data_IF_212307915628
#
_entry.id   IF_212307915628
#
_cell.length_a   1.000
_cell.length_b   1.000
_cell.length_c   1.000
_cell.angle_alpha   90.00
_cell.angle_beta   90.00
_cell.angle_gamma   90.00
#
_symmetry.space_group_name_H-M   'P 1'
#
loop_
_entity.id
_entity.type
_entity.pdbx_description
1 polymer ?
#
# COMPACT_ATOMS: atom_id res chain seq x y z
N UNK A 1 -41.46 25.98 -7.94
CA UNK A 1 -42.01 25.27 -7.83
C UNK A 1 -41.62 23.90 -6.91
N UNK A 2 -41.27 23.32 -5.73
CA UNK A 2 -41.61 21.97 -5.74
C UNK A 2 -40.15 21.23 -5.64
N UNK A 3 -39.00 20.43 -4.92
CA UNK A 3 -39.59 20.60 -3.38
C UNK A 3 -38.29 19.70 -2.81
N UNK A 4 -37.51 20.30 -1.21
CA UNK A 4 -37.13 19.38 -0.86
C UNK A 4 -35.94 18.15 -0.93
N UNK A 5 -35.17 17.84 0.17
CA UNK A 5 -34.73 17.37 0.88
C UNK A 5 -33.41 17.55 2.08
N UNK A 6 -33.09 18.15 2.95
CA UNK A 6 -32.39 18.25 3.99
C UNK A 6 -32.77 17.37 5.09
N UNK A 7 -31.68 16.24 5.71
CA UNK A 7 -31.65 15.59 6.59
C UNK A 7 -31.01 15.63 7.55
N UNK A 8 -31.05 16.38 8.44
CA UNK A 8 -30.17 16.74 9.75
C UNK A 8 -31.34 15.79 10.81
N UNK A 9 -30.43 14.93 11.69
CA UNK A 9 -30.84 13.94 12.88
C UNK A 9 -29.68 13.11 13.39
N UNK A 10 -29.20 13.18 14.34
CA UNK A 10 -29.39 13.11 15.55
C UNK A 10 -28.49 13.47 16.43
N UNK A 11 -28.47 14.56 17.28
CA UNK A 11 -27.27 14.23 18.54
C UNK A 11 -28.18 13.33 19.74
N UNK A 12 -27.57 12.87 20.31
CA UNK A 12 -28.02 12.52 21.96
C UNK A 12 -26.47 12.12 22.99
N UNK A 13 -26.31 13.34 23.17
CA UNK A 13 -25.60 13.35 24.30
C UNK A 13 -25.89 12.99 26.28
N UNK A 14 -25.27 12.55 26.52
CA UNK A 14 -24.86 11.99 28.12
C UNK A 14 -25.41 10.79 28.51
N UNK A 15 -24.23 10.68 29.50
CA UNK A 15 -24.04 9.88 31.14
C UNK A 15 -24.42 8.37 31.27
N UNK A 16 -23.51 7.96 32.55
CA UNK A 16 -24.02 7.40 33.23
C UNK A 16 -23.11 6.13 33.48
N UNK A 17 -22.11 6.20 34.22
CA UNK A 17 -21.58 5.23 35.07
C UNK A 17 -22.49 3.82 35.50
N UNK A 18 -21.95 2.55 35.64
CA UNK A 18 -22.13 1.71 36.72
C UNK A 18 -21.70 0.61 36.92
N UNK A 19 -20.79 0.22 37.56
CA UNK A 19 -20.12 -0.95 38.14
C UNK A 19 -20.85 -2.28 38.44
N UNK A 20 -19.76 -3.33 38.23
CA UNK A 20 -20.17 -4.69 39.39
C UNK A 20 -21.19 -5.52 39.31
N UNK A 21 -19.88 -7.14 38.66
CA UNK A 21 -20.47 -8.51 39.93
C UNK A 21 -21.54 -9.47 38.70
N UNK A 22 -21.05 -10.76 38.45
CA UNK A 22 -21.54 -11.85 38.90
C UNK A 22 -20.01 -12.92 38.46
N UNK A 23 -19.68 -13.16 39.90
CA UNK A 23 -18.71 -14.71 39.50
C UNK A 23 -19.59 -15.66 39.50
N UNK A 24 -19.28 -16.77 38.68
CA UNK A 24 -19.55 -17.81 38.76
C UNK A 24 -19.29 -18.33 39.90
N UNK A 25 -19.86 -19.36 40.77
CA UNK A 25 -19.76 -20.03 42.05
C UNK A 25 -18.88 -21.33 42.13
N UNK A 26 -18.45 -21.49 43.21
CA UNK A 26 -17.93 -22.70 43.80
C UNK A 26 -17.83 -24.11 42.67
N UNK A 27 -16.34 -24.09 42.92
CA UNK A 27 -16.04 -26.10 43.05
C UNK A 27 -14.52 -26.36 43.11
N UNK A 28 -14.38 -26.59 44.53
CA UNK A 28 -13.23 -27.54 44.82
C UNK A 28 -11.65 -26.93 45.24
N UNK A 29 -11.69 -26.66 46.58
CA UNK A 29 -10.26 -26.56 47.32
C UNK A 29 -10.29 -28.12 47.87
N UNK A 30 -8.82 -28.64 47.33
CA UNK A 30 -8.37 -30.03 48.60
C UNK A 30 -6.98 -29.32 48.46
N UNK A 31 -6.05 -28.85 49.15
CA UNK A 31 -4.55 -28.68 50.05
C UNK A 31 -4.24 -30.05 50.18
N UNK A 32 -3.21 -30.75 49.97
CA UNK A 32 -1.91 -29.94 50.04
C UNK A 32 -0.70 -31.17 49.97
N UNK A 33 0.84 -30.79 50.35
CA UNK A 33 1.71 -31.34 49.41
C UNK A 33 2.62 -32.46 50.07
N UNK A 34 3.32 -32.96 49.22
CA UNK A 34 4.95 -33.72 49.40
C UNK A 34 6.18 -33.84 48.16
N UNK A 35 7.34 -33.60 49.08
CA UNK A 35 8.48 -33.82 48.65
C UNK A 35 8.93 -34.36 47.57
N UNK A 36 9.54 -33.17 46.71
CA UNK A 36 11.30 -33.21 45.91
C UNK A 36 11.55 -35.28 45.21
N UNK A 37 11.64 -35.03 44.22
CA UNK A 37 12.15 -35.96 43.50
C UNK A 37 12.99 -35.17 42.07
N UNK A 38 13.75 -34.98 42.30
CA UNK A 38 15.47 -34.76 40.78
C UNK A 38 14.88 -35.00 39.41
N UNK A 39 14.99 -34.19 38.81
CA UNK A 39 15.72 -34.35 37.53
C UNK A 39 14.83 -34.71 36.11
N UNK A 40 14.09 -34.66 35.29
CA UNK A 40 15.00 -34.52 33.90
C UNK A 40 14.35 -33.10 33.29
N UNK A 41 16.09 -32.73 32.54
CA UNK A 41 15.73 -31.87 31.19
C UNK A 41 15.00 -32.14 30.48
N UNK A 42 14.58 -31.84 30.00
CA UNK A 42 13.74 -31.89 28.35
C UNK A 42 13.05 -30.50 28.03
N UNK A 43 14.04 -29.81 27.28
CA UNK A 43 13.57 -28.35 26.68
C UNK A 43 12.91 -29.06 25.44
N UNK A 44 11.30 -27.97 25.98
CA UNK A 44 10.48 -27.90 25.13
C UNK A 44 10.97 -26.68 24.16
N UNK A 45 10.73 -26.43 22.80
CA UNK A 45 11.40 -25.20 22.06
C UNK A 45 10.25 -24.56 22.09
N UNK A 46 10.89 -23.43 22.86
CA UNK A 46 10.30 -21.95 22.78
C UNK A 46 10.65 -21.39 21.92
N UNK A 47 9.15 -20.87 21.51
CA UNK A 47 8.90 -20.50 19.75
C UNK A 47 9.06 -19.27 20.12
N UNK A 48 10.70 -18.91 20.53
CA UNK A 48 10.79 -17.48 20.10
C UNK A 48 11.74 -16.98 18.97
N UNK A 49 9.89 -17.17 17.91
CA UNK A 49 10.61 -16.69 16.42
C UNK A 49 10.34 -15.11 16.40
N UNK A 50 10.93 -14.30 16.90
CA UNK A 50 11.29 -13.31 16.23
C UNK A 50 12.29 -13.23 15.34
N UNK A 51 11.73 -13.99 13.93
CA UNK A 51 12.38 -13.77 12.74
C UNK A 51 12.72 -12.62 12.58
N UNK A 52 13.97 -12.20 12.48
CA UNK A 52 14.48 -10.63 12.02
C UNK A 52 13.48 -10.32 10.57
N UNK A 53 13.62 -9.26 10.14
CA UNK A 53 12.67 -9.19 9.00
C UNK A 53 13.11 -9.66 7.87
N UNK A 54 12.67 -10.25 6.95
CA UNK A 54 13.42 -11.02 6.08
C UNK A 54 14.47 -9.77 5.43
N UNK A 55 15.54 -10.15 4.68
CA UNK A 55 16.78 -9.55 4.25
C UNK A 55 15.79 -8.79 2.73
N UNK A 56 14.73 -8.07 2.73
CA UNK A 56 13.70 -7.62 1.74
C UNK A 56 14.53 -6.79 0.76
N UNK A 57 15.72 -7.43 -0.42
CA UNK A 57 16.32 -6.89 -1.52
C UNK A 57 15.38 -6.70 -2.82
N UNK A 58 15.19 -5.24 -2.55
CA UNK A 58 13.73 -4.62 -3.63
C UNK A 58 14.59 -5.38 -5.02
N UNK A 59 15.95 -5.43 -5.36
CA UNK A 59 16.42 -5.81 -6.78
C UNK A 59 16.03 -7.20 -6.85
N UNK A 60 16.12 -7.94 -6.55
CA UNK A 60 15.74 -9.49 -5.95
C UNK A 60 14.17 -9.82 -6.44
N UNK A 61 13.50 -9.15 -5.54
CA UNK A 61 12.22 -8.80 -5.93
C UNK A 61 11.74 -8.33 -7.09
N UNK A 62 12.08 -7.24 -7.13
CA UNK A 62 12.04 -6.91 -8.80
C UNK A 62 12.25 -8.40 -10.34
N UNK A 63 13.41 -8.53 -9.61
CA UNK A 63 13.61 -9.91 -10.73
C UNK A 63 12.48 -11.23 -10.82
N UNK A 64 12.49 -11.63 -9.41
CA UNK A 64 11.45 -12.59 -8.81
C UNK A 64 9.92 -12.12 -9.83
N UNK A 65 9.96 -10.75 -9.62
CA UNK A 65 8.18 -10.68 -10.31
C UNK A 65 8.32 -10.76 -11.67
N UNK A 66 9.56 -10.20 -12.82
CA UNK A 66 9.41 -10.36 -13.92
C UNK A 66 9.81 -11.70 -14.46
N UNK A 67 10.53 -12.75 -13.37
CA UNK A 67 10.20 -14.41 -14.33
C UNK A 67 9.04 -14.62 -13.82
N UNK A 68 8.06 -14.32 -13.07
CA UNK A 68 6.97 -14.80 -12.52
C UNK A 68 5.50 -14.58 -13.34
N UNK A 69 6.15 -13.17 -13.84
CA UNK A 69 5.30 -12.77 -15.52
C UNK A 69 5.76 -13.43 -16.63
N UNK A 70 7.34 -13.47 -16.73
CA UNK A 70 7.24 -14.25 -17.90
C UNK A 70 6.86 -15.87 -18.10
N UNK A 71 7.04 -16.66 -16.93
CA UNK A 71 6.61 -17.71 -17.05
C UNK A 71 4.71 -17.74 -17.19
N UNK A 72 4.46 -16.75 -16.78
CA UNK A 72 2.09 -17.01 -16.48
C UNK A 72 1.94 -16.48 -17.95
N UNK A 73 2.86 -15.83 -18.64
CA UNK A 73 2.22 -15.31 -20.14
C UNK A 73 2.77 -16.25 -20.86
N UNK A 74 3.53 -17.31 -20.61
CA UNK A 74 4.09 -18.62 -21.26
C UNK A 74 4.37 -17.79 -22.96
N UNK A 75 4.95 -16.93 -22.85
CA UNK A 75 5.86 -16.00 -23.98
C UNK A 75 7.31 -16.80 -24.33
N UNK A 76 7.43 -16.69 -25.84
CA UNK A 76 8.71 -16.74 -26.33
C UNK A 76 9.74 -15.73 -26.10
N UNK A 77 11.02 -15.74 -26.05
CA UNK A 77 12.18 -15.05 -26.08
C UNK A 77 11.96 -13.62 -26.84
N UNK A 78 11.71 -13.84 -28.43
CA UNK A 78 11.23 -12.84 -29.19
C UNK A 78 10.26 -11.73 -28.68
N UNK A 79 9.14 -12.41 -28.18
CA UNK A 79 7.96 -11.84 -27.84
C UNK A 79 8.33 -11.16 -26.59
N UNK A 80 9.14 -11.99 -25.56
CA UNK A 80 9.30 -11.04 -24.68
C UNK A 80 9.92 -9.62 -24.69
N UNK A 81 11.35 -9.81 -25.36
CA UNK A 81 12.14 -8.77 -25.56
C UNK A 81 10.84 -7.18 -26.05
N UNK A 82 9.93 -8.04 -27.06
CA UNK A 82 9.07 -6.64 -27.11
C UNK A 82 8.35 -6.56 -26.16
N UNK A 83 7.53 -7.37 -25.66
CA UNK A 83 6.35 -7.27 -24.41
C UNK A 83 7.26 -6.42 -23.20
N UNK A 84 8.46 -6.64 -22.73
CA UNK A 84 9.54 -6.74 -21.41
C UNK A 84 9.44 -4.64 -21.42
N UNK A 85 9.98 -4.14 -22.04
CA UNK A 85 9.98 -2.71 -21.75
C UNK A 85 8.59 -1.73 -22.12
N UNK A 86 7.38 -2.59 -22.53
CA UNK A 86 6.00 -2.13 -22.30
C UNK A 86 5.59 -2.28 -21.08
N UNK A 87 5.90 -3.29 -20.28
CA UNK A 87 5.60 -4.04 -19.08
C UNK A 87 5.76 -3.62 -17.86
N UNK A 88 7.41 -2.87 -18.04
CA UNK A 88 8.42 -2.03 -17.25
C UNK A 88 7.80 -0.45 -17.55
N UNK A 89 7.42 -0.06 -18.26
CA UNK A 89 6.91 1.20 -18.40
C UNK A 89 5.62 1.33 -17.54
N UNK A 90 4.74 0.70 -17.72
CA UNK A 90 3.30 0.35 -17.10
C UNK A 90 3.55 0.28 -15.65
N UNK A 91 4.41 -0.72 -15.34
CA UNK A 91 4.83 -1.12 -13.41
C UNK A 91 5.24 0.48 -13.23
N UNK A 92 6.07 0.59 -13.49
CA UNK A 92 7.11 2.39 -13.27
C UNK A 92 5.82 3.52 -13.24
N UNK A 93 5.10 3.74 -14.46
CA UNK A 93 4.22 4.47 -14.23
C UNK A 93 2.98 4.46 -13.18
N UNK A 94 2.51 2.94 -12.99
CA UNK A 94 1.52 2.37 -12.23
C UNK A 94 1.81 2.50 -11.06
N UNK A 95 3.27 2.34 -10.36
CA UNK A 95 3.89 2.79 -9.26
C UNK A 95 4.01 4.23 -8.74
N UNK A 96 4.24 4.19 -9.67
CA UNK A 96 4.31 6.48 -9.50
C UNK A 96 3.19 6.76 -9.51
N UNK A 97 2.19 6.44 -10.29
CA UNK A 97 0.69 6.97 -9.90
C UNK A 97 -0.30 6.38 -8.66
N UNK A 98 0.45 5.20 -8.49
CA UNK A 98 -0.22 4.25 -7.04
C UNK A 98 0.09 4.46 -5.97
N UNK A 99 1.65 5.54 -5.68
CA UNK A 99 2.21 6.23 -4.69
C UNK A 99 1.53 7.69 -3.92
N UNK A 100 0.48 8.09 -4.90
CA UNK A 100 -0.44 8.56 -4.86
C UNK A 100 -1.65 8.55 -3.44
N UNK A 101 -1.52 7.40 -3.11
CA UNK A 101 -2.69 7.06 -2.58
C UNK A 101 -1.92 6.42 -0.92
N UNK A 102 -1.04 6.38 -1.04
CA UNK A 102 0.24 5.52 -0.11
C UNK A 102 1.13 6.19 0.55
N UNK A 103 1.40 7.60 -0.04
CA UNK A 103 1.94 8.21 0.71
C UNK A 103 1.24 9.15 2.14
N UNK A 104 1.46 8.41 3.24
CA UNK A 104 1.11 9.31 4.65
C UNK A 104 0.75 8.66 5.66
N UNK A 105 0.87 6.95 6.11
CA UNK A 105 0.71 6.08 7.09
C UNK A 105 1.33 4.85 7.65
N UNK A 106 2.43 5.40 7.47
CA UNK A 106 3.19 4.55 8.18
C UNK A 106 4.51 5.09 9.26
N UNK A 107 4.11 4.24 10.26
CA UNK A 107 4.87 5.01 11.14
C UNK A 107 6.53 4.85 11.05
N UNK A 108 7.03 5.99 10.91
CA UNK A 108 8.58 5.95 10.40
C UNK A 108 9.06 6.31 9.25
N UNK A 109 7.71 7.37 8.53
CA UNK A 109 8.13 8.09 6.83
C UNK A 109 8.85 9.00 7.07
N UNK A 110 10.32 9.35 7.85
CA UNK A 110 11.41 9.76 7.34
C UNK A 110 11.88 9.78 6.13
N UNK A 111 11.52 11.07 4.95
CA UNK A 111 12.42 11.61 3.60
C UNK A 111 13.45 10.76 4.06
N UNK A 112 13.47 9.65 2.87
CA UNK A 112 14.82 8.51 2.93
C UNK A 112 14.38 7.15 1.68
N UNK A 113 13.02 7.52 0.65
CA UNK A 113 12.84 6.23 -0.36
C UNK A 113 13.49 7.42 -1.99
N UNK A 114 13.85 5.97 -2.45
CA UNK A 114 14.36 6.94 -3.89
C UNK A 114 13.54 7.43 -4.18
N UNK A 115 14.10 9.10 -4.21
CA UNK A 115 13.05 10.05 -5.02
C UNK A 115 12.66 9.91 -6.01
N UNK A 116 10.62 10.04 -5.23
CA UNK A 116 9.99 9.86 -6.83
C UNK A 116 10.42 10.61 -7.66
N UNK A 117 10.90 10.19 -8.58
CA UNK A 117 11.74 10.89 -9.75
C UNK A 117 10.99 11.68 -11.18
N UNK A 118 9.53 11.09 -10.84
CA UNK A 118 8.06 11.53 -11.41
C UNK A 118 7.54 12.90 -11.29
N UNK A 119 6.98 13.26 -11.75
CA UNK A 119 6.63 15.22 -11.95
C UNK A 119 6.00 15.21 -11.00
N UNK A 120 4.92 14.39 -10.96
CA UNK A 120 4.15 13.93 -9.37
C UNK A 120 4.58 14.69 -8.16
N UNK A 121 5.83 13.55 -8.37
CA UNK A 121 6.59 13.77 -7.09
C UNK A 121 7.14 15.58 -6.63
N UNK A 122 7.91 15.96 -7.65
CA UNK A 122 8.40 17.44 -8.13
C UNK A 122 7.00 18.39 -7.56
N UNK A 123 6.11 18.10 -8.29
CA UNK A 123 4.92 18.96 -7.73
C UNK A 123 4.36 19.09 -6.38
N UNK A 124 4.61 18.03 -5.94
CA UNK A 124 4.62 17.86 -3.86
C UNK A 124 5.39 18.58 -3.58
N UNK A 125 7.01 18.20 -3.65
CA UNK A 125 7.54 19.28 -3.57
C UNK A 125 7.89 20.25 -3.71
N UNK A 126 7.34 20.93 -4.52
CA UNK A 126 6.93 22.46 -4.65
C UNK A 126 5.81 23.02 -4.18
N UNK A 127 4.97 22.12 -3.70
CA UNK A 127 4.14 22.61 -2.95
C UNK A 127 4.36 22.59 -1.19
N UNK A 128 4.95 21.30 -0.83
CA UNK A 128 5.67 21.33 0.57
C UNK A 128 6.27 23.17 0.68
N UNK A 129 7.13 23.23 -0.37
CA UNK A 129 8.15 24.11 -0.21
C UNK A 129 7.55 25.64 0.05
N UNK A 130 5.60 25.58 -0.83
CA UNK A 130 5.30 26.89 -0.51
C UNK A 130 4.55 26.91 0.78
N UNK A 131 4.14 25.95 1.39
CA UNK A 131 3.55 25.55 2.44
C UNK A 131 3.93 25.87 3.69
N UNK A 132 5.72 25.29 3.67
CA UNK A 132 7.10 26.03 4.79
C UNK A 132 7.17 26.91 4.74
N UNK A 133 6.52 27.99 3.66
CA UNK A 133 7.17 29.32 3.71
C UNK A 133 6.05 30.20 4.39
N UNK A 134 6.38 30.73 5.49
CA UNK A 134 5.32 31.85 5.73
C UNK A 134 5.02 33.05 5.55
N UNK A 135 5.63 33.41 3.98
CA UNK A 135 5.11 34.54 3.39
C UNK A 135 4.32 34.18 2.02
N UNK A 136 4.19 32.89 1.78
CA UNK A 136 3.17 32.48 0.90
C UNK A 136 1.75 33.06 0.33
N UNK A 137 1.60 33.07 -0.42
CA UNK A 137 -0.01 33.60 -0.32
C UNK A 137 -0.82 32.70 -0.58
N UNK A 138 -1.62 32.96 -0.49
CA UNK A 138 -3.27 31.96 -1.24
C UNK A 138 -3.33 31.89 -2.16
N UNK A 139 -2.81 32.84 -3.36
CA UNK A 139 -2.75 32.38 -4.94
C UNK A 139 -1.45 31.72 -5.10
N UNK A 140 -0.76 31.56 -4.69
CA UNK A 140 0.86 30.49 -4.89
C UNK A 140 0.16 28.83 -4.26
N UNK A 141 -0.69 28.94 -3.17
CA UNK A 141 -1.16 27.93 -2.69
C UNK A 141 -1.84 26.92 -3.67
N UNK A 142 -2.70 27.82 -4.20
CA UNK A 142 -3.91 27.26 -5.14
C UNK A 142 -2.99 27.34 -6.69
N UNK A 143 -1.76 27.93 -6.76
CA UNK A 143 -1.38 27.29 -8.06
C UNK A 143 -0.26 26.22 -7.80
N UNK A 144 0.38 25.96 -6.73
CA UNK A 144 0.78 24.66 -6.36
C UNK A 144 -0.04 23.51 -6.20
N UNK A 145 -1.10 23.80 -5.90
CA UNK A 145 -2.38 22.64 -5.56
C UNK A 145 -2.81 22.31 -7.21
N UNK A 146 -2.59 23.30 -8.05
CA UNK A 146 -3.21 23.10 -9.35
C UNK A 146 -1.86 22.17 -10.31
N UNK A 147 -0.75 22.95 -10.27
CA UNK A 147 0.33 22.03 -10.72
C UNK A 147 0.34 20.63 -10.00
N UNK A 148 0.13 20.10 -8.82
CA UNK A 148 -0.22 18.54 -8.28
C UNK A 148 -1.42 18.09 -9.05
N UNK A 149 -2.32 18.64 -9.57
CA UNK A 149 -3.26 18.09 -9.85
C UNK A 149 -3.42 18.02 -11.70
N UNK A 150 -2.44 18.56 -11.96
CA UNK A 150 -2.36 18.73 -13.60
C UNK A 150 -1.25 17.26 -13.60
N UNK A 151 -0.28 17.28 -12.99
CA UNK A 151 1.01 16.33 -12.82
C UNK A 151 0.35 15.10 -12.72
N UNK A 152 -1.02 14.76 -11.88
CA UNK A 152 -1.16 13.55 -11.67
C UNK A 152 -1.98 13.42 -13.09
N UNK A 153 -2.94 14.28 -13.67
CA UNK A 153 -4.15 13.99 -14.87
C UNK A 153 -3.22 13.42 -15.62
N UNK A 154 -1.87 14.09 -15.77
CA UNK A 154 -1.06 13.87 -17.16
C UNK A 154 -0.65 12.51 -16.96
N UNK A 155 -0.11 12.22 -16.05
CA UNK A 155 0.58 10.87 -15.46
C UNK A 155 -0.61 9.63 -15.60
N UNK A 156 -1.87 9.94 -15.35
CA UNK A 156 -2.89 8.98 -15.57
C UNK A 156 -3.19 8.79 -17.56
N UNK A 157 -3.12 9.84 -17.75
CA UNK A 157 -3.15 9.65 -19.15
C UNK A 157 -1.88 9.11 -20.28
N UNK A 158 -0.76 9.45 -19.45
CA UNK A 158 0.69 8.35 -19.99
C UNK A 158 0.30 6.92 -19.62
N UNK A 159 0.20 6.42 -18.54
CA UNK A 159 -0.48 5.31 -18.25
C UNK A 159 -1.34 4.81 -18.69
N UNK A 160 -2.42 5.37 -19.34
CA UNK A 160 -3.45 4.78 -19.79
C UNK A 160 -2.75 4.33 -21.36
N UNK A 161 -2.33 5.37 -22.09
CA UNK A 161 -1.96 5.24 -22.94
C UNK A 161 -0.81 3.92 -23.31
N UNK A 162 0.13 3.93 -22.19
CA UNK A 162 1.53 2.97 -22.10
C UNK A 162 0.41 1.46 -21.85
N UNK A 163 -0.53 1.32 -21.30
CA UNK A 163 -1.85 0.13 -21.08
C UNK A 163 -2.01 -0.03 -22.78
N UNK A 164 -2.40 0.89 -23.18
CA UNK A 164 -3.14 0.71 -25.00
C UNK A 164 -2.34 0.17 -25.42
N UNK A 165 -0.91 0.76 -25.83
CA UNK A 165 0.46 -0.21 -26.41
C UNK A 165 0.67 -1.03 -25.56
N UNK A 166 0.56 -1.55 -24.52
CA UNK A 166 0.78 -3.12 -24.19
C UNK A 166 -0.21 -3.94 -24.59
N UNK A 167 -1.47 -3.51 -24.64
CA UNK A 167 -2.60 -4.68 -24.98
C UNK A 167 -2.50 -4.73 -26.46
N UNK A 168 -1.96 -3.46 -27.64
CA UNK A 168 -1.79 -3.85 -28.87
C UNK A 168 -0.79 -4.95 -29.68
N UNK A 169 0.28 -4.72 -28.00
CA UNK A 169 0.99 -5.87 -29.28
C UNK A 169 1.02 -6.82 -28.33
N UNK A 170 0.50 -6.97 -27.58
CA UNK A 170 -0.27 -8.67 -27.10
C UNK A 170 -1.19 -9.73 -27.27
N UNK A 171 -0.91 -10.92 -27.63
CA UNK A 171 -2.30 -11.94 -27.80
C UNK A 171 -3.21 -11.26 -27.09
N UNK A 172 -4.37 -12.31 -26.98
CA UNK A 172 -5.78 -11.97 -26.13
C UNK A 172 -5.40 -13.04 -25.08
N UNK A 173 -4.49 -14.17 -25.49
CA UNK A 173 -4.42 -14.52 -24.00
C UNK A 173 -3.44 -14.50 -23.11
N UNK A 174 -2.69 -13.00 -23.54
CA UNK A 174 -1.41 -12.47 -22.84
C UNK A 174 -2.15 -11.53 -22.22
N UNK A 175 -2.64 -10.85 -22.46
CA UNK A 175 -3.85 -9.84 -22.08
C UNK A 175 -4.61 -10.58 -21.03
N UNK A 176 -5.20 -11.33 -21.50
CA UNK A 176 -6.14 -11.90 -19.99
C UNK A 176 -5.19 -12.23 -18.84
N UNK A 177 -4.05 -12.88 -19.31
CA UNK A 177 -3.21 -12.86 -17.90
C UNK A 177 -2.93 -11.29 -17.28
N UNK A 178 -2.22 -10.49 -18.51
CA UNK A 178 -1.90 -8.88 -18.16
C UNK A 178 -3.17 -8.40 -17.04
N UNK A 179 -4.22 -9.10 -17.30
CA UNK A 179 -5.13 -8.23 -16.55
C UNK A 179 -5.66 -9.23 -15.32
N UNK A 180 -5.37 -10.63 -15.04
CA UNK A 180 -5.23 -10.95 -14.07
C UNK A 180 -3.98 -11.03 -13.31
N UNK A 181 -2.74 -10.21 -13.55
CA UNK A 181 -1.53 -10.02 -13.06
C UNK A 181 -1.56 -8.09 -12.47
N UNK A 182 -3.06 -7.60 -13.14
CA UNK A 182 -3.67 -6.58 -12.69
C UNK A 182 -2.23 -5.18 -13.02
N UNK A 183 -1.92 -5.69 -14.34
CA UNK A 183 -0.79 -4.95 -14.76
C UNK A 183 -1.66 -4.06 -15.47
N UNK A 184 -2.66 -4.59 -16.84
CA UNK A 184 -3.69 -3.64 -17.14
C UNK A 184 -5.27 -3.78 -16.92
N UNK A 185 -6.11 -3.54 -17.08
CA UNK A 185 -7.56 -3.78 -16.92
C UNK A 185 -8.37 -3.50 -17.88
#
# INVERSE_FOLDING_TARGET
MKKLTAMIITGCLLSGTAFFTSNPVSGQAVKEPDANAKKDKAAAPEKDSKQPPRNFDPQKMKQAFMDNIKETLCVTDEEWNVLLPKIEKVITMSRETAMQGRMGFGPGGRRGGPQGSGEISKAIQALEEILDSSKSTPEDITAGLNAVREARKKAEQELAKAKTELLEAATPRQQGRLIVLGIID
#
